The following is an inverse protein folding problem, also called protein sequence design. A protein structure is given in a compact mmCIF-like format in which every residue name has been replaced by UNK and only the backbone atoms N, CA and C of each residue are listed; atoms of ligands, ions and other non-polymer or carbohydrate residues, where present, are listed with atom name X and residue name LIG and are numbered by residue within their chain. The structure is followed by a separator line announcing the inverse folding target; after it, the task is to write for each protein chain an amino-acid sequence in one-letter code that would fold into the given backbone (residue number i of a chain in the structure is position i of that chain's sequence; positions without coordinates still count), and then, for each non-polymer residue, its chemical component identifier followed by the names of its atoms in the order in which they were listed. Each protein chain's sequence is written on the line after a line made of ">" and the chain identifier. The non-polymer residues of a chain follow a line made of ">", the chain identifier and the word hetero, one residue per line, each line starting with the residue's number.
data_IF_482977193466
#
_entry.id   IF_482977193466
#
_cell.length_a   1.000
_cell.length_b   1.000
_cell.length_c   1.000
_cell.angle_alpha   90.00
_cell.angle_beta   90.00
_cell.angle_gamma   90.00
#
_symmetry.space_group_name_H-M   'P 1'
#
loop_
_entity.id
_entity.type
_entity.pdbx_description
1 polymer ?
#
# COMPACT_ATOMS: atom_id res chain seq x y z
N UNK A 1 -9.84 -19.19 29.99
CA UNK A 1 -8.60 -19.85 29.57
C UNK A 1 -7.43 -20.34 30.43
N UNK A 2 -6.71 -21.41 30.46
CA UNK A 2 -5.68 -22.10 31.36
C UNK A 2 -4.92 -21.12 31.57
N UNK A 3 -4.34 -20.71 32.97
CA UNK A 3 -2.63 -20.20 33.00
C UNK A 3 -1.49 -20.90 32.13
N UNK A 4 -1.79 -22.34 31.34
CA UNK A 4 -0.92 -23.22 30.65
C UNK A 4 -1.06 -22.80 29.10
N UNK A 5 -2.14 -22.68 29.11
CA UNK A 5 -2.86 -22.26 27.53
C UNK A 5 -1.87 -21.13 27.11
N UNK A 6 -2.05 -19.76 28.13
CA UNK A 6 -1.34 -18.60 28.18
C UNK A 6 -0.14 -18.55 28.06
N UNK A 7 0.90 -19.34 29.12
CA UNK A 7 1.51 -19.56 28.89
C UNK A 7 2.58 -20.64 27.84
N UNK A 8 1.86 -21.47 27.20
CA UNK A 8 2.04 -21.63 25.84
C UNK A 8 2.43 -21.00 24.75
N UNK A 9 1.08 -20.11 24.98
CA UNK A 9 1.34 -18.84 23.91
C UNK A 9 2.14 -17.91 24.02
N UNK A 10 2.95 -17.82 25.20
CA UNK A 10 3.90 -16.68 25.61
C UNK A 10 4.88 -17.12 24.80
N UNK A 11 5.37 -18.86 25.05
CA UNK A 11 6.66 -19.16 24.46
C UNK A 11 6.39 -19.35 23.06
N UNK A 12 5.50 -19.47 22.27
CA UNK A 12 5.35 -19.60 20.78
C UNK A 12 5.42 -18.43 20.21
N UNK A 13 5.42 -17.28 20.77
CA UNK A 13 5.19 -16.03 20.37
C UNK A 13 6.69 -15.03 21.00
N UNK A 14 7.49 -15.84 21.92
CA UNK A 14 8.50 -15.09 22.13
C UNK A 14 9.55 -16.06 21.69
N UNK A 15 9.51 -17.29 20.60
CA UNK A 15 10.22 -17.99 19.62
C UNK A 15 10.02 -17.19 18.20
N UNK A 16 8.90 -16.67 17.94
CA UNK A 16 7.98 -15.62 17.06
C UNK A 16 9.05 -14.16 16.82
N UNK A 17 9.17 -13.79 17.77
CA UNK A 17 9.85 -12.44 17.84
C UNK A 17 11.37 -12.70 18.17
N UNK A 18 12.24 -14.21 17.70
CA UNK A 18 13.43 -14.18 17.41
C UNK A 18 14.17 -13.36 16.40
N UNK A 19 15.50 -12.95 16.48
CA UNK A 19 16.43 -12.12 15.41
C UNK A 19 17.25 -13.41 15.69
N UNK A 20 17.01 -14.40 14.65
CA UNK A 20 17.54 -15.65 14.30
C UNK A 20 18.07 -15.63 12.43
N UNK A 21 18.90 -16.79 12.52
CA UNK A 21 19.31 -16.88 11.19
C UNK A 21 18.33 -16.59 9.87
N UNK A 22 17.31 -17.76 10.27
CA UNK A 22 16.17 -17.93 9.18
C UNK A 22 15.03 -16.61 9.05
N UNK A 23 15.11 -16.02 10.08
CA UNK A 23 14.23 -14.83 9.85
C UNK A 23 15.50 -13.49 9.49
N UNK A 24 16.73 -13.72 9.51
CA UNK A 24 17.10 -12.15 8.83
C UNK A 24 16.93 -12.81 6.93
N UNK A 25 17.72 -14.18 6.91
CA UNK A 25 17.62 -14.83 5.62
C UNK A 25 16.54 -14.14 4.60
N UNK A 26 15.23 -14.61 5.33
CA UNK A 26 13.83 -14.00 5.02
C UNK A 26 13.67 -13.12 5.11
N UNK A 27 13.80 -11.92 5.39
CA UNK A 27 13.90 -10.76 5.73
C UNK A 27 14.46 -10.12 4.21
N UNK A 28 15.93 -10.44 4.38
CA UNK A 28 16.49 -10.06 3.40
C UNK A 28 16.27 -10.70 1.66
N UNK A 29 15.91 -11.89 1.32
CA UNK A 29 15.76 -12.30 -0.04
C UNK A 29 13.85 -11.78 0.12
N UNK A 30 12.84 -11.67 0.97
CA UNK A 30 12.04 -10.72 0.62
C UNK A 30 11.88 -9.45 0.11
N UNK A 31 12.87 -8.77 0.51
CA UNK A 31 13.08 -7.65 0.49
C UNK A 31 13.99 -7.23 -0.91
N UNK A 32 14.89 -8.14 -1.28
CA UNK A 32 15.21 -7.98 -2.82
C UNK A 32 14.20 -8.39 -3.83
N UNK A 33 13.34 -9.26 -3.50
CA UNK A 33 11.90 -9.68 -4.22
C UNK A 33 11.17 -8.75 -4.38
N UNK A 34 10.83 -8.19 -3.12
CA UNK A 34 9.92 -7.43 -2.81
C UNK A 34 10.50 -5.57 -4.10
N UNK A 35 11.64 -5.31 -3.75
CA UNK A 35 12.11 -4.22 -4.85
C UNK A 35 12.45 -4.43 -5.99
N UNK A 36 12.97 -5.76 -6.52
CA UNK A 36 12.99 -6.17 -8.26
C UNK A 36 10.97 -5.68 -8.30
N UNK A 37 10.49 -6.51 -8.19
CA UNK A 37 9.03 -6.44 -8.53
C UNK A 37 8.28 -5.24 -8.63
N UNK A 38 8.65 -4.20 -7.50
CA UNK A 38 8.77 -2.46 -7.55
C UNK A 38 9.39 -1.79 -8.42
N UNK A 39 10.76 -1.90 -8.73
CA UNK A 39 11.20 -1.66 -9.86
C UNK A 39 10.63 -2.27 -11.11
N UNK A 40 10.28 -3.58 -11.49
CA UNK A 40 9.59 -3.97 -12.64
C UNK A 40 8.19 -3.77 -12.51
N UNK A 41 7.90 -2.84 -12.19
CA UNK A 41 6.25 -2.63 -12.01
C UNK A 41 5.56 -4.24 -12.19
N UNK A 42 5.76 -4.85 -11.23
CA UNK A 42 5.15 -6.08 -11.41
C UNK A 42 4.27 -6.76 -9.63
N UNK A 43 3.21 -6.73 -10.29
CA UNK A 43 2.30 -6.75 -9.20
C UNK A 43 2.46 -8.30 -8.20
N UNK A 44 2.43 -9.29 -9.06
CA UNK A 44 2.47 -10.99 -9.06
C UNK A 44 3.97 -10.87 -8.09
N UNK A 45 5.55 -10.64 -8.95
CA UNK A 45 6.50 -10.76 -8.09
C UNK A 45 6.56 -10.35 -6.72
N UNK A 46 5.48 -9.15 -6.26
CA UNK A 46 5.57 -8.24 -5.22
C UNK A 46 4.41 -9.32 -4.01
N UNK A 47 3.86 -9.72 -4.90
CA UNK A 47 3.01 -10.86 -4.27
C UNK A 47 3.62 -11.77 -3.42
N UNK A 48 4.76 -12.41 -4.47
CA UNK A 48 5.13 -13.52 -3.69
C UNK A 48 6.36 -13.03 -2.82
N UNK A 49 6.57 -12.18 -2.58
CA UNK A 49 8.01 -11.25 -1.64
C UNK A 49 7.03 -11.46 -0.79
N UNK A 50 5.75 -10.54 -0.66
CA UNK A 50 4.95 -10.58 0.33
C UNK A 50 4.89 -11.93 1.57
N UNK A 51 4.76 -12.97 0.58
CA UNK A 51 4.18 -14.49 1.58
C UNK A 51 5.84 -14.93 2.03
N UNK A 52 6.73 -14.81 1.48
CA UNK A 52 8.02 -14.77 2.39
C UNK A 52 8.71 -14.01 3.63
N UNK A 53 7.94 -12.89 3.31
CA UNK A 53 7.87 -11.58 4.95
C UNK A 53 7.79 -12.28 5.98
N UNK A 54 8.84 -12.20 7.13
CA UNK A 54 8.17 -12.76 8.37
C UNK A 54 8.26 -12.01 9.33
N UNK A 55 7.65 -10.51 8.31
CA UNK A 55 7.82 -8.93 9.93
C UNK A 55 6.34 -9.08 10.44
N UNK A 56 5.27 -10.31 9.97
CA UNK A 56 4.25 -10.13 10.75
C UNK A 56 4.58 -11.10 12.08
N UNK A 57 5.39 -11.87 12.18
CA UNK A 57 5.46 -12.46 13.61
C UNK A 57 6.15 -11.89 14.63
N UNK A 58 6.73 -10.94 14.58
CA UNK A 58 7.19 -10.25 15.70
C UNK A 58 5.89 -9.18 15.90
N UNK A 59 5.40 -8.71 15.04
CA UNK A 59 4.41 -7.68 14.94
C UNK A 59 3.21 -8.34 15.84
N UNK A 60 2.64 -9.31 16.00
CA UNK A 60 1.55 -10.24 16.28
C UNK A 60 2.20 -10.68 18.31
N UNK A 61 3.88 -11.17 18.23
CA UNK A 61 4.21 -11.22 19.48
C UNK A 61 4.49 -9.39 20.66
N UNK A 62 4.40 -8.83 19.49
CA UNK A 62 4.09 -7.23 20.55
C UNK A 62 3.00 -7.16 20.64
N UNK A 63 1.42 -7.39 20.10
CA UNK A 63 0.06 -6.85 19.93
C UNK A 63 -0.39 -8.20 21.49
N UNK A 64 0.35 -9.39 21.48
CA UNK A 64 0.72 -9.95 22.75
C UNK A 64 1.11 -9.79 24.04
N UNK A 65 2.28 -9.32 23.85
CA UNK A 65 3.42 -8.35 24.71
C UNK A 65 2.54 -7.19 24.97
N UNK A 66 1.83 -6.96 24.69
CA UNK A 66 1.37 -5.43 25.25
C UNK A 66 -0.33 -6.17 26.09
N UNK A 67 -0.73 -6.56 25.13
CA UNK A 67 -2.18 -7.50 26.17
C UNK A 67 -1.86 -7.84 27.33
N UNK A 68 -0.57 -8.44 27.44
CA UNK A 68 -0.47 -9.29 28.94
C UNK A 68 0.28 -8.86 29.60
N UNK A 69 0.76 -7.15 29.25
CA UNK A 69 1.79 -6.34 29.89
C UNK A 69 3.22 -6.87 30.35
N UNK A 70 3.90 -7.56 29.18
CA UNK A 70 5.12 -8.49 29.58
C UNK A 70 6.00 -7.45 28.50
N UNK A 71 7.04 -6.22 29.30
CA UNK A 71 7.77 -5.56 29.05
C UNK A 71 8.59 -6.39 28.15
N UNK A 72 9.13 -7.59 28.70
CA UNK A 72 10.64 -8.75 27.97
C UNK A 72 10.23 -8.80 26.48
N UNK A 73 8.46 -9.05 26.31
CA UNK A 73 8.32 -9.44 25.06
C UNK A 73 8.32 -8.68 24.04
N UNK A 74 7.40 -7.33 24.37
CA UNK A 74 7.27 -6.01 23.95
C UNK A 74 8.44 -5.78 23.42
N UNK A 75 9.70 -5.55 24.08
CA UNK A 75 11.38 -5.00 24.04
C UNK A 75 11.92 -6.15 22.73
N UNK A 76 11.47 -7.43 22.76
CA UNK A 76 12.04 -8.39 21.76
C UNK A 76 11.60 -8.00 20.59
N UNK A 77 10.26 -8.23 20.61
CA UNK A 77 9.12 -7.93 19.34
C UNK A 77 9.54 -6.79 18.70
N UNK A 78 9.62 -5.52 19.32
CA UNK A 78 10.04 -4.43 19.14
C UNK A 78 11.05 -4.43 18.35
N UNK A 79 12.24 -4.53 18.65
CA UNK A 79 13.87 -4.99 18.39
C UNK A 79 13.99 -6.21 17.30
N UNK A 80 12.96 -6.84 17.05
CA UNK A 80 13.14 -7.73 15.76
C UNK A 80 12.02 -6.75 14.22
N UNK A 81 10.98 -6.11 15.08
CA UNK A 81 10.33 -5.20 13.90
C UNK A 81 11.53 -4.16 13.04
N UNK A 82 12.30 -3.65 14.59
CA UNK A 82 13.17 -2.40 14.05
C UNK A 82 14.51 -2.95 12.97
N UNK A 83 15.16 -3.97 13.48
CA UNK A 83 15.97 -4.54 13.05
C UNK A 83 15.87 -5.22 11.51
N UNK A 84 14.48 -5.74 11.39
CA UNK A 84 13.92 -6.52 10.17
C UNK A 84 13.68 -5.57 8.83
N UNK A 85 13.04 -3.96 9.19
CA UNK A 85 12.43 -2.59 8.97
C UNK A 85 13.97 -1.94 8.45
N UNK A 86 15.10 -2.20 9.32
CA UNK A 86 16.53 -1.16 8.98
C UNK A 86 17.31 -1.64 8.05
N UNK A 87 16.99 -3.66 8.15
CA UNK A 87 17.68 -4.23 6.86
C UNK A 87 17.06 -3.77 5.38
N UNK A 88 15.55 -4.11 5.74
CA UNK A 88 15.11 -4.05 4.48
C UNK A 88 15.40 -2.68 3.66
N UNK A 89 14.85 -1.93 4.61
CA UNK A 89 15.74 -0.45 4.20
C UNK A 89 16.71 -0.21 3.53
N UNK A 90 17.84 -0.50 4.30
CA UNK A 90 19.09 -0.55 3.84
C UNK A 90 19.24 -1.32 2.22
N UNK A 91 18.56 -2.50 2.34
CA UNK A 91 19.21 -3.26 1.15
C UNK A 91 17.93 -2.12 0.11
N UNK A 92 16.53 -1.81 -0.16
CA UNK A 92 16.08 -1.20 -0.83
C UNK A 92 16.25 -0.51 -1.48
N UNK A 93 17.33 0.57 -0.41
CA UNK A 93 18.06 2.17 -0.61
C UNK A 93 19.24 1.99 -1.56
N UNK A 94 20.24 0.66 -1.27
CA UNK A 94 21.11 0.23 -1.61
C UNK A 94 21.02 -0.43 -3.24
N UNK A 95 19.94 -1.32 -3.68
CA UNK A 95 19.35 -1.61 -4.61
C UNK A 95 18.73 -0.35 -5.75
N UNK A 96 18.09 0.73 -5.44
CA UNK A 96 17.64 1.83 -5.52
C UNK A 96 18.33 2.53 -6.39
N UNK A 97 19.87 2.84 -5.17
CA UNK A 97 21.03 3.53 -5.73
C UNK A 97 21.54 2.34 -7.07
N UNK A 98 21.68 1.35 -7.44
CA UNK A 98 22.27 0.61 -8.08
C UNK A 98 21.91 0.25 -9.38
N UNK A 99 20.16 0.52 -8.96
CA UNK A 99 19.69 0.21 -10.31
C UNK A 99 19.25 1.84 -11.35
N UNK A 100 19.38 3.13 -10.63
CA UNK A 100 19.12 4.10 -11.12
C UNK A 100 18.12 4.34 -11.77
N UNK A 101 16.44 4.32 -10.88
CA UNK A 101 15.13 4.66 -11.63
C UNK A 101 15.13 5.50 -11.73
N UNK A 102 15.03 6.42 -13.22
CA UNK A 102 14.39 7.37 -13.70
C UNK A 102 12.91 8.01 -13.90
N UNK A 103 11.97 6.74 -13.16
CA UNK A 103 10.44 7.10 -13.04
C UNK A 103 9.82 5.91 -12.51
N UNK A 104 9.18 6.33 -11.39
CA UNK A 104 8.36 5.13 -10.56
C UNK A 104 7.50 4.96 -11.04
N UNK A 105 7.39 3.71 -11.24
CA UNK A 105 6.29 2.75 -11.82
C UNK A 105 4.59 2.91 -11.10
N UNK A 106 3.94 2.48 -11.36
CA UNK A 106 2.42 2.27 -10.69
C UNK A 106 2.18 1.67 -8.82
N UNK A 107 3.37 0.56 -9.36
CA UNK A 107 3.49 -0.16 -8.21
C UNK A 107 3.99 0.38 -6.91
N UNK A 108 4.64 1.24 -7.48
CA UNK A 108 5.95 1.86 -6.06
C UNK A 108 4.81 3.34 -5.87
N UNK A 109 3.81 4.28 -6.72
CA UNK A 109 3.28 5.34 -6.43
C UNK A 109 2.07 5.04 -5.65
N UNK A 110 1.30 3.65 -6.07
CA UNK A 110 0.18 3.30 -5.12
C UNK A 110 0.80 2.91 -3.85
N UNK A 111 1.93 3.00 -3.29
CA UNK A 111 2.06 2.50 -1.93
C UNK A 111 2.60 4.16 -1.19
N UNK A 112 2.73 4.73 -1.84
CA UNK A 112 3.32 6.92 -1.35
C UNK A 112 1.71 7.42 -0.81
N UNK A 113 0.84 6.79 -1.43
CA UNK A 113 -0.84 7.33 -1.19
C UNK A 113 -1.30 6.43 0.01
N UNK A 114 -1.09 6.35 1.14
CA UNK A 114 -1.77 5.71 1.91
C UNK A 114 -3.40 6.24 2.16
N UNK A 115 -4.49 5.49 2.27
CA UNK A 115 -5.82 5.66 2.79
C UNK A 115 -6.59 5.06 3.38
N UNK A 116 -7.98 5.36 3.73
CA UNK A 116 -8.62 4.48 4.86
C UNK A 116 -8.56 2.71 4.35
N UNK A 117 -8.48 2.82 2.81
CA UNK A 117 -8.61 1.37 2.65
C UNK A 117 -7.89 0.53 3.34
N UNK A 118 -6.32 0.78 3.07
CA UNK A 118 -5.23 0.62 3.39
C UNK A 118 -4.97 -0.11 4.65
N UNK A 119 -6.02 0.93 5.83
CA UNK A 119 -6.17 0.80 7.05
C UNK A 119 -6.96 -0.44 7.32
N UNK A 120 -8.01 -0.61 6.83
CA UNK A 120 -9.15 -1.70 6.54
C UNK A 120 -8.51 -2.68 6.42
N UNK A 121 -7.73 -2.84 5.27
CA UNK A 121 -6.75 -4.06 5.02
C UNK A 121 -6.01 -4.63 6.30
N UNK A 122 -5.32 -3.62 6.97
CA UNK A 122 -4.10 -4.02 8.00
C UNK A 122 -5.33 -4.53 9.30
N UNK A 123 -6.18 -3.88 9.36
CA UNK A 123 -7.17 -4.84 10.29
C UNK A 123 -7.74 -5.60 10.05
N UNK A 124 -8.47 -6.15 9.43
CA UNK A 124 -8.45 -7.38 8.59
C UNK A 124 -7.72 -8.75 8.73
N UNK A 125 -6.05 -8.25 8.11
CA UNK A 125 -5.31 -8.89 7.88
C UNK A 125 -4.65 -9.24 9.59
N UNK A 126 -4.37 -8.59 10.35
CA UNK A 126 -3.95 -8.98 11.88
C UNK A 126 -5.15 -9.16 12.78
N UNK A 127 -6.46 -9.24 12.06
CA UNK A 127 -7.66 -9.78 12.76
C UNK A 127 -6.99 -11.25 12.62
N UNK A 128 -6.89 -11.77 10.86
CA UNK A 128 -7.00 -13.12 10.91
C UNK A 128 -5.78 -13.48 11.49
N UNK A 129 -4.71 -12.87 11.13
CA UNK A 129 -3.42 -13.41 12.08
C UNK A 129 -4.07 -13.96 13.31
N UNK A 130 -4.26 -12.96 14.32
CA UNK A 130 -4.39 -13.18 15.77
C UNK A 130 -5.45 -14.29 16.06
N UNK A 131 -6.51 -14.80 15.04
CA UNK A 131 -6.95 -15.44 14.63
C UNK A 131 -6.69 -16.96 14.79
N UNK A 132 -5.87 -17.03 13.79
CA UNK A 132 -5.15 -17.71 13.23
C UNK A 132 -3.95 -18.51 14.32
N UNK A 133 -3.62 -17.97 14.74
CA UNK A 133 -2.51 -18.03 16.33
C UNK A 133 -3.72 -18.66 17.41
N UNK A 134 -4.61 -18.42 17.16
CA UNK A 134 -5.63 -19.22 18.50
C UNK A 134 -6.32 -20.69 18.22
N UNK A 135 -6.89 -20.64 16.48
CA UNK A 135 -6.84 -22.10 15.76
C UNK A 135 -6.15 -22.73 15.30
N UNK A 136 -5.65 -23.85 16.09
CA UNK A 136 -4.78 -24.52 14.82
C UNK A 136 -5.39 -25.16 13.70
N UNK A 137 -6.69 -25.35 13.45
CA UNK A 137 -7.19 -25.50 12.10
C UNK A 137 -7.38 -25.00 11.08
N UNK A 138 -6.86 -23.43 11.41
CA UNK A 138 -6.52 -22.69 10.41
C UNK A 138 -5.07 -22.21 10.36
N UNK A 139 -4.69 -23.07 9.20
CA UNK A 139 -3.41 -23.47 8.72
C UNK A 139 -2.48 -22.10 8.80
N UNK A 140 -1.40 -21.84 9.41
CA UNK A 140 -0.07 -20.42 9.37
C UNK A 140 -0.13 -20.27 7.97
N UNK A 141 -0.83 -21.12 7.06
CA UNK A 141 0.06 -20.75 5.52
C UNK A 141 -1.10 -19.47 5.18
N UNK A 142 -2.88 -19.67 5.06
CA UNK A 142 -3.27 -18.83 5.00
C UNK A 142 -3.44 -17.39 5.10
N UNK A 143 -3.02 -17.50 6.80
CA UNK A 143 -3.16 -16.69 7.61
C UNK A 143 -2.13 -15.81 7.21
N UNK A 144 -0.58 -16.48 6.73
CA UNK A 144 0.64 -15.88 6.01
C UNK A 144 0.27 -14.96 5.26
N UNK A 145 -0.57 -15.16 3.87
CA UNK A 145 -0.49 -14.59 2.63
C UNK A 145 -1.29 -14.07 2.66
N UNK A 146 -2.29 -13.45 3.71
CA UNK A 146 -3.09 -12.27 3.29
C UNK A 146 -2.76 -11.17 4.47
N UNK A 147 -1.66 -11.26 5.42
CA UNK A 147 -1.18 -10.37 5.94
C UNK A 147 0.23 -9.64 5.59
N UNK A 148 0.82 -10.68 4.93
CA UNK A 148 2.59 -10.14 4.34
C UNK A 148 2.33 -9.38 2.89
N UNK A 149 0.94 -8.84 2.57
CA UNK A 149 0.57 -7.97 1.86
C UNK A 149 0.72 -6.35 2.29
N UNK A 150 0.94 -6.45 3.72
CA UNK A 150 0.55 -5.07 3.62
C UNK A 150 1.86 -4.08 4.73
N UNK A 151 3.46 -5.09 4.68
CA UNK A 151 4.35 -4.27 5.33
C UNK A 151 6.05 -4.30 4.24
N UNK A 152 5.86 -5.31 4.07
CA UNK A 152 7.39 -5.37 2.92
C UNK A 152 7.90 -4.40 1.72
N UNK A 153 6.60 -3.87 1.03
CA UNK A 153 6.13 -3.15 -0.20
C UNK A 153 6.75 -1.43 0.42
N UNK A 154 5.55 -1.19 1.59
CA UNK A 154 6.05 0.33 1.94
C UNK A 154 7.77 0.39 2.06
N UNK A 155 8.35 -0.55 2.83
CA UNK A 155 9.23 -0.29 3.40
C UNK A 155 10.54 -0.09 2.51
N UNK A 156 10.05 -1.14 1.33
CA UNK A 156 10.98 -0.91 0.21
C UNK A 156 10.91 0.13 -0.67
N UNK A 157 9.47 1.17 -0.97
CA UNK A 157 9.16 1.96 -1.31
C UNK A 157 9.78 3.03 -0.31
N UNK A 158 10.19 3.30 0.69
CA UNK A 158 10.71 4.18 1.56
C UNK A 158 12.03 3.68 0.93
N UNK A 159 12.78 3.01 0.95
CA UNK A 159 14.31 3.04 0.42
C UNK A 159 14.49 3.30 -0.92
N UNK A 160 13.75 2.79 -1.96
CA UNK A 160 13.18 3.02 -3.32
C UNK A 160 13.21 4.64 -3.11
N UNK A 161 12.43 5.50 -2.64
CA UNK A 161 12.08 6.84 -2.52
C UNK A 161 13.13 7.48 -2.03
N UNK A 162 14.09 7.09 -0.92
CA UNK A 162 15.39 7.77 -0.37
C UNK A 162 16.45 7.70 -1.56
N UNK A 163 16.48 6.86 -1.95
CA UNK A 163 17.41 6.55 -3.23
C UNK A 163 17.60 7.79 -4.28
N UNK A 164 16.96 8.06 -4.35
CA UNK A 164 16.49 8.70 -5.47
C UNK A 164 16.22 10.03 -5.18
N UNK A 165 16.08 10.57 -3.75
CA UNK A 165 15.97 11.78 -3.09
C UNK A 165 14.52 12.15 -3.06
N UNK A 166 13.81 11.30 -3.62
CA UNK A 166 11.99 11.91 -3.08
C UNK A 166 11.95 11.39 -1.89
N UNK A 167 12.10 12.39 -1.25
CA UNK A 167 11.21 12.91 0.29
C UNK A 167 9.71 12.64 0.39
N UNK A 168 9.05 13.06 -0.60
CA UNK A 168 7.89 12.97 -0.46
C UNK A 168 6.69 11.97 -0.40
N UNK A 169 7.64 10.87 -1.44
CA UNK A 169 7.13 9.41 -2.03
C UNK A 169 7.62 8.71 -0.56
N UNK A 170 8.71 8.97 0.26
CA UNK A 170 9.27 8.30 0.93
C UNK A 170 8.20 8.62 2.30
N UNK A 171 7.93 9.58 2.51
CA UNK A 171 7.13 9.78 3.77
C UNK A 171 5.50 8.81 3.71
N UNK A 172 5.58 9.43 2.35
CA UNK A 172 3.86 8.44 2.24
C UNK A 172 4.02 7.60 2.04
N UNK A 173 4.86 6.50 1.94
CA UNK A 173 5.25 5.39 1.89
C UNK A 173 5.70 4.72 3.83
N UNK A 174 6.34 5.72 4.24
CA UNK A 174 6.77 6.10 5.82
C UNK A 174 5.11 6.00 6.72
N UNK A 175 3.88 6.38 5.70
CA UNK A 175 2.84 6.85 7.06
C UNK A 175 2.04 5.14 6.31
N UNK A 176 2.23 5.15 5.18
CA UNK A 176 1.58 3.80 5.03
C UNK A 176 2.49 2.21 5.87
N UNK A 177 3.25 2.36 6.21
CA UNK A 177 3.85 1.30 6.92
C UNK A 177 3.53 1.63 8.11
N UNK A 178 3.23 2.42 8.90
CA UNK A 178 2.87 2.94 10.34
C UNK A 178 1.36 2.38 10.47
N UNK A 179 0.77 3.04 9.99
CA UNK A 179 -0.75 2.70 9.82
C UNK A 179 -0.78 1.69 9.47
N UNK A 180 -0.13 0.45 8.66
CA UNK A 180 -0.61 -0.98 8.38
C UNK A 180 0.17 -1.88 9.69
N UNK A 181 1.51 -1.27 10.32
CA UNK A 181 1.44 -2.10 12.04
C UNK A 181 0.87 -1.42 12.67
N UNK A 182 0.28 -0.34 13.17
CA UNK A 182 -0.77 -0.02 14.26
C UNK A 182 -2.30 -0.94 14.17
N UNK A 183 -2.45 -0.95 12.83
CA UNK A 183 -3.53 -1.43 12.53
C UNK A 183 -3.64 -3.01 12.99
N UNK A 184 -2.63 -3.25 12.10
CA UNK A 184 -2.21 -5.23 12.37
C UNK A 184 -2.22 -5.34 13.98
N UNK A 185 -1.14 -4.33 14.57
CA UNK A 185 -1.14 -4.81 16.35
C UNK A 185 -2.70 -4.69 16.87
N UNK A 186 -3.04 -3.92 16.81
CA UNK A 186 -4.29 -3.32 17.53
C UNK A 186 -5.11 -4.46 17.32
N UNK A 187 -5.14 -4.93 15.81
CA UNK A 187 -6.17 -6.08 15.31
C UNK A 187 -6.04 -6.99 16.06
N UNK A 188 -5.26 -7.65 15.92
CA UNK A 188 -4.24 -8.61 16.27
C UNK A 188 -4.33 -8.33 18.21
N UNK A 189 -4.51 -7.47 19.07
CA UNK A 189 -4.56 -7.48 20.34
C UNK A 189 -5.98 -7.74 20.98
N UNK A 190 -7.06 -6.83 20.22
CA UNK A 190 -8.44 -7.06 19.88
C UNK A 190 -8.98 -8.42 19.78
N UNK A 191 -8.13 -9.22 19.14
CA UNK A 191 -8.53 -10.61 19.11
C UNK A 191 -7.90 -11.61 20.25
N UNK A 192 -6.92 -11.35 20.59
CA UNK A 192 -6.30 -12.30 21.72
C UNK A 192 -7.08 -11.67 23.16
N UNK A 193 -8.02 -10.61 22.97
CA UNK A 193 -8.59 -9.93 23.96
C UNK A 193 -9.66 -10.91 24.37
N UNK A 194 -10.43 -10.75 22.60
CA UNK A 194 -11.93 -11.53 22.86
C UNK A 194 -11.73 -12.88 23.17
N UNK A 195 -10.59 -13.38 22.73
CA UNK A 195 -10.23 -14.72 22.97
C UNK A 195 -9.77 -15.03 24.93
N UNK A 196 -9.62 -14.08 25.43
CA UNK A 196 -9.84 -14.09 26.93
C UNK A 196 -8.49 -14.40 27.62
N UNK A 197 -7.49 -13.98 26.57
CA UNK A 197 -5.81 -14.69 26.92
C UNK A 197 -5.68 -12.71 28.13
N UNK A 198 -6.40 -12.14 28.64
CA UNK A 198 -6.00 -11.08 29.29
C UNK A 198 -7.27 -10.19 29.49
N UNK A 199 -7.73 -9.81 31.11
CA UNK A 199 -8.18 -8.95 31.56
C UNK A 199 -8.47 -7.85 30.92
N UNK A 200 -9.06 -7.11 29.93
CA UNK A 200 -9.53 -5.99 30.30
C UNK A 200 -8.81 -4.74 31.02
N UNK A 201 -8.87 -4.63 31.88
CA UNK A 201 -7.77 -3.98 33.10
C UNK A 201 -6.28 -4.15 32.50
N UNK A 202 -5.90 -5.05 32.69
CA UNK A 202 -4.30 -5.15 31.90
C UNK A 202 -4.29 -4.57 30.25
N UNK A 203 -4.77 -5.18 29.62
CA UNK A 203 -5.17 -4.57 28.02
C UNK A 203 -5.24 -3.28 27.95
N UNK A 204 -5.90 -2.28 29.05
CA UNK A 204 -6.21 -0.90 28.72
C UNK A 204 -5.21 0.05 28.29
N UNK A 205 -3.91 0.05 28.77
CA UNK A 205 -2.72 1.18 28.34
C UNK A 205 -2.29 0.91 27.37
N UNK A 206 -2.28 -0.89 26.40
CA UNK A 206 -2.16 -0.67 25.50
C UNK A 206 -3.45 -0.66 24.46
N UNK A 207 -4.32 -0.83 24.71
CA UNK A 207 -5.64 -0.68 23.92
C UNK A 207 -5.77 1.07 23.72
N UNK A 208 -5.86 1.52 24.56
CA UNK A 208 -5.40 3.12 24.64
C UNK A 208 -4.33 3.54 24.28
N UNK A 209 -3.22 3.13 24.38
CA UNK A 209 -2.19 4.04 23.14
C UNK A 209 -2.36 3.40 21.80
N UNK A 210 -2.14 2.19 21.20
CA UNK A 210 -2.72 2.34 20.18
C UNK A 210 -3.55 2.73 19.50
N UNK A 211 -5.26 2.25 19.87
CA UNK A 211 -6.13 3.39 19.11
C UNK A 211 -6.24 4.83 19.59
N UNK A 212 -5.11 5.40 20.77
CA UNK A 212 -4.60 6.45 20.18
C UNK A 212 -3.96 7.16 19.11
N UNK A 213 -2.70 6.30 18.65
CA UNK A 213 -2.07 6.14 17.91
C UNK A 213 -2.72 5.90 16.28
N UNK A 214 -3.61 5.51 16.36
CA UNK A 214 -4.60 4.73 15.19
C UNK A 214 -5.18 5.55 14.49
N UNK A 215 -6.42 6.72 16.01
CA UNK A 215 -6.59 7.88 15.74
C UNK A 215 -6.23 8.99 15.23
N UNK A 216 -5.24 9.36 15.82
CA UNK A 216 -3.63 10.32 15.09
C UNK A 216 -4.01 9.99 13.47
N UNK A 217 -3.76 8.70 13.17
CA UNK A 217 -3.68 8.24 11.76
C UNK A 217 -4.78 8.35 11.11
N UNK A 218 -5.97 8.58 11.32
CA UNK A 218 -7.17 8.77 10.58
C UNK A 218 -7.62 9.71 9.60
N UNK A 219 -6.91 11.08 10.70
CA UNK A 219 -6.57 12.39 9.96
C UNK A 219 -6.17 12.26 9.07
N UNK A 220 -4.72 12.20 8.59
CA UNK A 220 -3.68 11.85 7.41
C UNK A 220 -4.53 11.41 6.37
N UNK A 221 -4.84 9.91 7.03
CA UNK A 221 -5.60 9.30 6.08
C UNK A 221 -7.21 9.47 5.32
N UNK A 222 -7.73 9.78 6.23
CA UNK A 222 -8.98 10.50 6.18
C UNK A 222 -8.69 11.73 4.48
N UNK A 223 -7.78 12.43 4.63
CA UNK A 223 -7.57 13.66 4.12
C UNK A 223 -6.94 13.04 2.94
N UNK A 224 -5.96 12.21 2.47
CA UNK A 224 -6.03 11.51 1.47
C UNK A 224 -6.84 10.31 0.62
N UNK A 225 -7.69 10.11 1.26
CA UNK A 225 -8.70 9.26 0.98
C UNK A 225 -10.08 10.14 0.12
N UNK A 226 -10.42 11.47 0.91
CA UNK A 226 -10.78 12.28 0.30
C UNK A 226 -10.36 12.50 -0.96
N UNK A 227 -9.34 13.02 -0.98
CA UNK A 227 -7.76 13.56 -2.17
C UNK A 227 -8.68 12.32 -3.65
N UNK A 228 -8.51 11.20 -2.96
CA UNK A 228 -8.45 9.86 -4.25
C UNK A 228 -9.54 9.99 -4.70
N UNK A 229 -10.72 10.05 -3.71
CA UNK A 229 -12.27 9.81 -4.02
C UNK A 229 -12.78 10.95 -4.96
N UNK A 230 -12.45 12.29 -4.74
CA UNK A 230 -12.53 13.55 -5.28
C UNK A 230 -11.61 13.25 -6.82
N UNK A 231 -10.72 12.63 -6.71
CA UNK A 231 -9.57 12.89 -8.24
C UNK A 231 -10.01 11.24 -9.09
N UNK A 232 -11.12 10.27 -8.58
CA UNK A 232 -11.95 9.28 -9.33
C UNK A 232 -12.91 9.99 -9.39
N UNK A 233 -13.36 10.87 -8.92
CA UNK A 233 -14.83 11.36 -9.28
C UNK A 233 -14.85 12.30 -10.67
N UNK A 234 -13.58 12.99 -10.44
CA UNK A 234 -13.25 13.99 -11.40
C UNK A 234 -13.26 13.37 -12.81
N UNK A 235 -12.04 12.24 -12.77
CA UNK A 235 -11.73 10.90 -13.68
C UNK A 235 -12.99 10.67 -14.51
N UNK A 236 -13.96 10.75 -13.83
CA UNK A 236 -14.86 9.89 -14.14
C UNK A 236 -15.97 11.10 -15.04
N UNK A 237 -15.99 12.46 -14.63
CA UNK A 237 -16.87 13.68 -15.06
C UNK A 237 -16.11 14.36 -15.89
N UNK A 238 -14.66 13.69 -16.05
CA UNK A 238 -13.89 14.75 -17.70
C UNK A 238 -14.15 13.41 -18.63
N UNK A 239 -13.94 12.23 -18.51
CA UNK A 239 -14.40 11.22 -19.15
C UNK A 239 -16.04 11.47 -19.65
N UNK A 240 -17.23 11.80 -19.06
CA UNK A 240 -18.38 11.64 -19.26
C UNK A 240 -18.78 13.24 -19.79
N UNK A 241 -17.67 14.01 -19.86
CA UNK A 241 -17.60 15.79 -20.33
C UNK A 241 -17.26 15.51 -21.78
N UNK A 242 -15.57 14.94 -21.87
CA UNK A 242 -15.81 14.88 -23.51
C UNK A 242 -16.63 13.84 -24.12
N UNK A 243 -17.00 12.78 -23.55
CA UNK A 243 -17.96 11.48 -24.48
C UNK A 243 -18.99 12.09 -24.94
N UNK A 244 -19.31 12.71 -24.08
CA UNK A 244 -21.01 13.09 -23.63
C UNK A 244 -21.63 15.04 -24.65
N UNK A 245 -20.29 15.73 -24.65
CA UNK A 245 -20.57 16.90 -24.66
C UNK A 245 -19.68 17.63 -25.65
N UNK A 246 -18.60 16.92 -26.42
CA UNK A 246 -18.23 17.58 -27.33
C UNK A 246 -18.37 16.84 -28.58
N UNK A 247 -18.08 17.04 -29.75
CA UNK A 247 -18.05 16.91 -31.12
C UNK A 247 -16.96 16.11 -31.54
N UNK A 248 -15.91 16.48 -31.23
CA UNK A 248 -14.33 15.89 -31.31
C UNK A 248 -14.66 14.38 -31.10
N UNK A 249 -14.94 13.89 -29.72
CA UNK A 249 -15.58 12.30 -29.25
C UNK A 249 -16.31 11.50 -29.67
N UNK A 250 -17.33 12.25 -30.73
CA UNK A 250 -18.58 11.29 -31.35
C UNK A 250 -18.34 10.71 -32.62
N UNK A 251 -16.95 10.80 -33.04
CA UNK A 251 -16.51 10.33 -34.00
C UNK A 251 -14.95 9.63 -34.18
N UNK A 252 -14.24 9.65 -32.28
CA UNK A 252 -12.98 9.07 -32.00
C UNK A 252 -13.79 7.93 -31.12
N UNK A 253 -13.23 6.99 -30.74
CA UNK A 253 -12.82 5.98 -29.98
C UNK A 253 -12.28 5.89 -28.54
N UNK A 254 -12.57 6.48 -27.70
CA UNK A 254 -11.73 6.52 -26.81
C UNK A 254 -10.77 5.35 -26.24
N UNK A 255 -9.75 4.80 -26.10
CA UNK A 255 -9.12 3.63 -26.22
C UNK A 255 -8.35 3.59 -24.78
N UNK A 256 -8.01 4.73 -23.88
CA UNK A 256 -7.47 4.91 -22.66
C UNK A 256 -7.46 6.44 -22.32
N UNK A 257 -8.08 6.62 -21.06
CA UNK A 257 -8.03 7.89 -20.30
C UNK A 257 -7.19 7.95 -18.99
N UNK A 258 -5.84 8.54 -18.40
CA UNK A 258 -5.17 8.94 -16.94
C UNK A 258 -4.89 10.20 -17.17
N UNK A 259 -5.04 10.51 -15.76
CA UNK A 259 -4.65 11.50 -15.23
C UNK A 259 -3.53 11.88 -14.04
N UNK A 260 -2.00 12.06 -15.25
CA UNK A 260 -1.17 12.48 -13.84
C UNK A 260 -1.59 13.48 -13.29
N UNK A 261 -1.74 12.97 -11.80
CA UNK A 261 -2.20 14.46 -10.40
C UNK A 261 -1.00 14.68 -10.44
N UNK A 262 0.47 14.51 -10.17
CA UNK A 262 1.83 15.01 -9.90
C UNK A 262 2.15 16.64 -10.07
N UNK A 263 1.56 16.48 -11.46
CA UNK A 263 1.69 17.67 -12.52
C UNK A 263 1.09 18.92 -11.94
N UNK A 264 1.37 20.47 -11.98
CA UNK A 264 0.36 21.38 -11.46
C UNK A 264 1.25 22.42 -12.88
N UNK A 265 -0.33 22.66 -13.88
CA UNK A 265 -1.55 21.53 -13.81
C UNK A 265 -1.68 20.37 -13.78
N UNK A 266 -2.77 19.53 -13.57
CA UNK A 266 -2.73 18.07 -13.76
C UNK A 266 -2.83 17.99 -14.89
N UNK A 267 -1.71 16.85 -15.54
CA UNK A 267 -2.31 16.19 -16.80
C UNK A 267 -2.96 15.10 -17.18
N UNK A 268 -4.06 15.51 -18.06
CA UNK A 268 -5.24 14.61 -18.25
C UNK A 268 -4.29 13.74 -20.16
N UNK A 269 -3.72 12.52 -19.81
CA UNK A 269 -3.35 11.64 -21.43
C UNK A 269 -4.79 10.91 -21.73
N UNK A 270 -5.11 11.09 -22.80
CA UNK A 270 -6.37 10.56 -24.01
C UNK A 270 -5.36 10.07 -24.79
N UNK A 271 -5.64 8.44 -25.17
CA UNK A 271 -5.65 7.50 -26.22
C UNK A 271 -6.75 7.80 -27.12
N UNK A 272 -7.23 8.05 -28.49
CA UNK A 272 -8.08 7.67 -28.84
C UNK A 272 -7.72 7.49 -30.68
N UNK A 273 -8.78 6.53 -30.81
CA UNK A 273 -9.02 5.80 -31.72
C UNK A 273 -9.61 6.64 -33.23
N UNK A 274 -9.14 7.45 -33.85
CA UNK A 274 -10.31 8.15 -35.09
C UNK A 274 -9.43 7.94 -36.36
N UNK A 275 -10.45 7.92 -37.32
CA UNK A 275 -9.55 8.42 -38.88
C UNK A 275 -9.51 9.72 -38.98
N UNK A 276 -10.12 10.54 -38.33
CA UNK A 276 -9.85 12.14 -38.92
C UNK A 276 -8.52 12.53 -37.97
N UNK A 277 -7.34 13.64 -38.43
CA UNK A 277 -6.61 14.14 -37.28
C UNK A 277 -7.28 14.94 -36.38
N UNK A 278 -6.82 14.88 -34.99
CA UNK A 278 -6.94 15.85 -34.43
C UNK A 278 -6.59 16.78 -34.64
N UNK A 279 -6.47 18.25 -34.32
CA UNK A 279 -5.33 19.47 -34.73
C UNK A 279 -5.57 20.23 -33.24
N UNK A 280 -4.16 20.64 -33.11
CA UNK A 280 -3.83 21.42 -31.73
C UNK A 280 -4.74 22.59 -31.57
N UNK A 281 -5.19 22.88 -32.27
CA UNK A 281 -6.79 23.94 -31.54
C UNK A 281 -7.46 23.37 -31.32
N UNK A 282 -8.06 22.01 -31.93
CA UNK A 282 -8.98 21.18 -31.44
C UNK A 282 -8.73 21.18 -29.92
N UNK A 283 -7.51 20.80 -29.62
CA UNK A 283 -6.80 19.91 -28.34
C UNK A 283 -7.02 20.94 -27.15
N UNK A 284 -6.34 22.43 -27.62
CA UNK A 284 -6.69 23.65 -26.62
C UNK A 284 -7.99 24.03 -26.44
N UNK A 285 -9.05 24.18 -27.13
CA UNK A 285 -10.36 24.10 -27.23
C UNK A 285 -11.14 23.20 -26.39
N UNK A 286 -10.78 21.81 -26.05
CA UNK A 286 -10.71 20.99 -25.01
C UNK A 286 -10.09 21.11 -24.09
N UNK A 287 -8.90 21.83 -23.66
CA UNK A 287 -8.60 21.87 -22.89
C UNK A 287 -9.48 23.19 -21.65
N UNK A 288 -9.32 24.45 -22.58
CA UNK A 288 -10.16 24.93 -22.04
C UNK A 288 -11.65 24.82 -21.74
N UNK A 289 -12.61 24.17 -22.51
CA UNK A 289 -13.47 23.40 -21.99
C UNK A 289 -13.59 22.45 -20.60
N UNK A 290 -12.69 21.86 -20.50
CA UNK A 290 -12.27 21.03 -19.69
C UNK A 290 -12.05 21.66 -18.01
N UNK A 291 -11.29 22.82 -18.55
CA UNK A 291 -10.77 23.77 -17.62
C UNK A 291 -12.33 24.81 -16.79
N UNK A 292 -13.31 25.06 -17.66
CA UNK A 292 -14.29 25.82 -17.33
C UNK A 292 -15.48 24.72 -16.77
N UNK A 293 -15.31 23.48 -17.00
CA UNK A 293 -16.43 22.67 -16.57
C UNK A 293 -16.10 21.79 -15.45
N UNK A 294 -14.80 22.40 -14.92
CA UNK A 294 -13.92 21.62 -13.47
C UNK A 294 -13.52 22.35 -12.88
N UNK A 295 -13.81 23.97 -13.06
CA UNK A 295 -13.58 25.08 -12.50
C UNK A 295 -11.90 25.17 -11.95
N UNK A 296 -11.04 24.14 -12.53
CA UNK A 296 -9.19 24.49 -12.49
C UNK A 296 -8.82 24.05 -13.69
N UNK A 297 -7.38 24.67 -13.73
CA UNK A 297 -6.99 24.58 -15.29
C UNK A 297 -6.35 22.60 -14.89
N UNK A 298 -6.20 22.27 -16.76
CA UNK A 298 -5.66 21.06 -16.46
C UNK A 298 -5.24 21.03 -17.99
N UNK A 299 -3.71 20.35 -18.22
CA UNK A 299 -3.24 20.00 -19.33
C UNK A 299 -3.99 18.68 -20.36
N UNK A 300 -3.87 19.16 -21.40
CA UNK A 300 -4.78 17.90 -21.84
C UNK A 300 -3.60 17.53 -23.06
N UNK A 301 -3.23 16.04 -23.20
CA UNK A 301 -2.62 15.83 -24.07
C UNK A 301 -3.01 14.41 -24.80
N UNK A 302 -3.43 14.68 -26.00
CA UNK A 302 -4.20 13.57 -27.00
C UNK A 302 -3.12 12.94 -27.82
N UNK A 303 -3.11 11.34 -27.78
CA UNK A 303 -2.49 10.79 -28.11
C UNK A 303 -3.49 9.91 -29.57
N UNK A 304 -3.36 10.15 -30.64
CA UNK A 304 -3.84 9.94 -31.92
C UNK A 304 -3.56 8.57 -32.22
N UNK A 305 -4.20 7.65 -32.49
CA UNK A 305 -4.15 6.37 -33.20
C UNK A 305 -5.06 6.31 -34.48
N UNK A 306 -4.08 6.44 -35.49
CA UNK A 306 -5.18 6.07 -36.79
C UNK A 306 -5.24 4.65 -37.03
N UNK A 307 -6.63 4.55 -38.18
CA UNK A 307 -7.12 3.34 -38.11
C UNK A 307 -7.31 3.77 -39.82
N UNK A 308 -6.70 2.88 -40.43
CA UNK A 308 -6.38 2.63 -42.14
C UNK A 308 -7.97 0.97 -42.22
N UNK A 309 -8.88 1.62 -42.44
CA UNK A 309 -9.86 0.48 -43.02
C UNK A 309 -9.20 -0.42 -44.66
N UNK A 310 -8.67 -1.47 -44.59
CA UNK A 310 -8.29 -2.16 -45.74
C UNK A 310 -9.18 -3.49 -46.11
N UNK A 311 -9.96 -3.04 -46.89
CA UNK A 311 -10.88 -4.20 -47.64
C UNK A 311 -10.28 -4.72 -48.42
N UNK A 312 -10.56 -6.38 -48.65
CA UNK A 312 -10.11 -6.92 -49.68
C UNK A 312 -10.73 -6.61 -50.99
N UNK A 313 -9.86 -6.25 -52.36
CA UNK A 313 -10.89 -5.91 -53.69
C UNK A 313 -11.88 -7.03 -54.02
N UNK A 314 -13.29 -6.88 -54.55
CA UNK A 314 -14.02 -7.38 -54.68
C UNK A 314 -14.09 -8.47 -56.17
#
# INVERSE_FOLDING_TARGET
>A
LTWQQSRAMWRDLWAEASLDFPYLALIVSSCAIATFGLVANSAAVIIGAMIIAPLMLPIRSLAFGGLIGSWRLIRKSALAILVGTIIALAIAWLLGLLIGISEFGSEIQARSQPNLLDLGVAITAGAISGYAKIEPKISGTLAGTAIAVALMPPVCTIGLGLSQGNWLLSLGATLLYITNLLGIALSCLLVFLLAGYSNFHRARNALILTSILTAVLLIPLGISFATLANQARLERLIKKALLQRTITFQRAELLESSINWLNQPPRVRLVVRTAESITPRQVELLEKFITKEMGRPFQLNVLVSKVNEVTSPE
#
